data_IF_354713558826
#
_entry.id   IF_354713558826
#
_cell.length_a   1.000
_cell.length_b   1.000
_cell.length_c   1.000
_cell.angle_alpha   90.00
_cell.angle_beta   90.00
_cell.angle_gamma   90.00
#
_symmetry.space_group_name_H-M   'P 1'
#
loop_
_entity.id
_entity.type
_entity.pdbx_description
1 polymer ?
#
# COMPACT_ATOMS: atom_id res chain seq x y z
N UNK A 1 9.34 7.44 -14.49
CA UNK A 1 8.91 8.89 -13.87
C UNK A 1 8.55 8.18 -13.01
N UNK A 2 8.71 8.97 -11.57
CA UNK A 2 8.57 7.79 -10.37
C UNK A 2 6.76 8.05 -10.00
N UNK A 3 6.21 7.36 -8.89
CA UNK A 3 5.03 8.30 -8.33
C UNK A 3 4.97 8.35 -7.07
N UNK A 4 4.35 9.11 -6.59
CA UNK A 4 4.34 9.16 -5.19
C UNK A 4 2.87 9.00 -4.87
N UNK A 5 3.05 7.89 -3.60
CA UNK A 5 2.29 7.20 -2.79
C UNK A 5 2.45 7.23 -1.76
N UNK A 6 1.08 7.42 -1.36
CA UNK A 6 0.78 7.57 0.01
C UNK A 6 -0.22 6.54 0.92
N UNK A 7 0.47 5.61 1.79
CA UNK A 7 -0.67 4.68 2.12
C UNK A 7 -1.01 5.18 3.68
N UNK A 8 -2.32 5.72 4.15
CA UNK A 8 -3.15 6.14 5.17
C UNK A 8 -3.93 5.42 5.89
N UNK A 9 -4.09 5.71 6.96
CA UNK A 9 -5.73 4.72 7.69
C UNK A 9 -6.46 6.03 8.13
N UNK A 10 -7.78 5.59 7.56
CA UNK A 10 -8.91 6.65 7.04
C UNK A 10 -10.12 5.97 7.70
N UNK A 11 -11.19 6.65 7.80
CA UNK A 11 -12.44 5.92 7.98
C UNK A 11 -13.17 5.87 6.15
N UNK A 12 -13.97 4.86 6.43
CA UNK A 12 -14.24 4.69 4.95
C UNK A 12 -14.95 6.07 4.53
N UNK A 13 -15.54 7.04 4.98
CA UNK A 13 -16.23 7.98 4.61
C UNK A 13 -15.09 9.01 3.95
N UNK A 14 -14.13 9.13 4.67
CA UNK A 14 -13.23 10.04 4.22
C UNK A 14 -12.63 9.77 2.70
N UNK A 15 -12.87 8.93 1.75
CA UNK A 15 -12.21 8.08 0.67
C UNK A 15 -12.24 9.80 -0.09
N UNK A 16 -13.62 10.60 -0.58
CA UNK A 16 -12.82 11.77 -0.89
C UNK A 16 -12.17 12.83 -0.49
N UNK A 17 -12.12 13.24 0.93
CA UNK A 17 -11.44 13.72 1.27
C UNK A 17 -9.66 13.57 0.98
N UNK A 18 -9.85 12.05 1.18
CA UNK A 18 -7.97 11.71 0.80
C UNK A 18 -7.93 11.83 -0.52
N UNK A 19 -8.84 11.62 -1.63
CA UNK A 19 -8.70 11.61 -2.67
C UNK A 19 -8.46 13.04 -3.34
N UNK A 20 -9.51 14.47 -2.61
CA UNK A 20 -8.81 15.94 -2.34
C UNK A 20 -7.57 16.09 -2.22
N UNK A 21 -7.21 15.76 -0.98
CA UNK A 21 -5.90 16.15 -0.52
C UNK A 21 -4.80 16.53 -1.54
N UNK A 22 -3.84 17.32 -1.01
CA UNK A 22 -2.40 17.28 -1.48
C UNK A 22 -0.98 16.65 -0.64
N UNK A 23 -1.58 16.56 0.23
CA UNK A 23 -0.70 16.19 1.40
C UNK A 23 -1.37 14.62 2.35
N UNK A 24 -1.73 13.75 1.88
CA UNK A 24 -2.45 12.91 2.71
C UNK A 24 -2.19 12.42 4.31
N UNK A 25 -0.60 12.17 4.40
CA UNK A 25 0.04 12.01 5.22
C UNK A 25 0.47 13.02 6.73
N UNK A 26 0.18 14.36 6.07
CA UNK A 26 0.12 14.92 7.02
C UNK A 26 -1.23 15.48 7.41
N UNK A 27 -2.42 14.85 6.97
CA UNK A 27 -3.35 14.86 7.58
C UNK A 27 -4.27 13.56 8.35
N UNK A 28 -3.97 12.43 7.89
CA UNK A 28 -3.95 11.34 8.14
C UNK A 28 -2.37 10.44 8.47
N UNK A 29 -2.73 9.13 9.64
CA UNK A 29 -1.80 8.34 9.88
C UNK A 29 -1.37 7.65 8.84
N UNK A 30 -0.38 7.51 8.17
CA UNK A 30 0.30 6.54 7.10
C UNK A 30 2.11 6.99 7.07
N UNK A 31 2.22 6.41 5.69
CA UNK A 31 3.52 6.35 5.35
C UNK A 31 3.42 6.81 3.82
N UNK A 32 5.20 7.50 3.37
CA UNK A 32 4.86 8.03 2.40
C UNK A 32 6.19 7.03 1.46
N UNK A 33 5.68 6.67 0.52
CA UNK A 33 6.31 5.56 -0.46
C UNK A 33 6.52 5.95 -1.80
N UNK A 34 7.88 6.05 -2.40
CA UNK A 34 7.87 6.59 -4.10
C UNK A 34 7.98 5.23 -5.14
N UNK A 35 7.57 4.99 -5.88
CA UNK A 35 7.84 3.92 -7.20
C UNK A 35 6.84 2.41 -6.94
N UNK A 36 6.18 2.46 -5.41
CA UNK A 36 5.25 1.82 -5.26
C UNK A 36 3.77 1.83 -5.72
N UNK A 37 3.69 1.54 -7.17
CA UNK A 37 2.39 1.06 -8.11
C UNK A 37 1.73 0.12 -7.36
N UNK A 38 0.28 -0.20 -8.19
CA UNK A 38 -0.47 -1.08 -8.64
C UNK A 38 0.21 -3.01 -8.50
N UNK A 39 0.98 -2.73 -8.88
CA UNK A 39 1.47 -3.99 -9.05
C UNK A 39 2.34 -4.61 -8.24
N UNK A 40 3.16 -3.99 -7.79
CA UNK A 40 4.21 -3.50 -6.27
C UNK A 40 3.10 -4.33 -5.45
N UNK A 41 1.70 -3.51 -5.09
CA UNK A 41 0.81 -3.35 -3.58
C UNK A 41 -0.10 -5.19 -4.17
N UNK A 42 -0.35 -5.44 -5.72
CA UNK A 42 -0.82 -6.56 -5.49
C UNK A 42 0.01 -7.94 -5.35
N UNK A 43 1.22 -7.84 -6.18
CA UNK A 43 2.12 -8.95 -5.47
C UNK A 43 2.45 -9.09 -4.16
N UNK A 44 2.87 -7.73 -3.58
CA UNK A 44 2.38 -8.31 -1.85
C UNK A 44 1.04 -8.84 -1.56
N UNK A 45 -0.13 -8.48 -1.50
CA UNK A 45 -1.65 -9.44 -1.87
C UNK A 45 -1.00 -10.72 -2.08
N UNK A 46 -0.66 -11.03 -3.31
CA UNK A 46 -0.50 -12.68 -3.67
C UNK A 46 0.40 -13.14 -2.20
N UNK A 47 1.42 -12.67 -2.30
CA UNK A 47 2.60 -13.59 -1.42
C UNK A 47 1.75 -13.52 0.11
N UNK A 48 0.73 -12.77 0.91
CA UNK A 48 0.57 -12.59 2.01
C UNK A 48 -0.76 -13.72 2.05
N UNK A 49 -1.94 -13.68 0.99
CA UNK A 49 -2.82 -14.61 0.85
C UNK A 49 -2.39 -15.78 0.44
N UNK A 50 -1.92 -16.09 -0.73
CA UNK A 50 -1.24 -16.99 -1.57
C UNK A 50 -2.41 -16.93 -2.76
N UNK A 51 -3.00 -15.66 -3.22
CA UNK A 51 -4.02 -15.49 -4.09
C UNK A 51 -3.20 -15.49 -5.74
N UNK A 52 -4.02 -15.82 -6.62
CA UNK A 52 -3.64 -15.63 -8.31
C UNK A 52 -3.72 -13.86 -8.24
N UNK A 53 -2.54 -13.64 -9.22
CA UNK A 53 -2.22 -12.10 -9.44
C UNK A 53 -3.54 -11.79 -10.17
N UNK A 54 -4.08 -12.44 -10.79
CA UNK A 54 -5.58 -11.82 -11.70
C UNK A 54 -6.63 -12.16 -10.38
N UNK A 55 -6.24 -12.86 -9.79
CA UNK A 55 -7.67 -12.52 -8.31
C UNK A 55 -7.74 -11.25 -7.92
N UNK A 56 -6.44 -11.20 -7.34
CA UNK A 56 -5.89 -9.90 -6.45
C UNK A 56 -6.07 -8.76 -7.19
N UNK A 57 -5.75 -8.68 -8.56
CA UNK A 57 -5.82 -7.31 -9.47
C UNK A 57 -7.37 -7.07 -9.22
N UNK A 58 -7.91 -8.15 -9.60
CA UNK A 58 -9.49 -7.46 -9.43
C UNK A 58 -9.93 -6.78 -8.13
N UNK A 59 -9.56 -6.98 -7.00
CA UNK A 59 -9.73 -6.54 -5.72
C UNK A 59 -9.24 -4.78 -5.55
N UNK A 60 -8.59 -4.44 -6.65
CA UNK A 60 -7.83 -2.98 -6.35
C UNK A 60 -7.94 -2.24 -7.85
N UNK A 61 -9.80 -2.21 -7.69
CA UNK A 61 -10.41 -1.34 -8.15
C UNK A 61 -10.47 0.35 -7.39
N UNK A 62 -9.91 1.27 -8.59
CA UNK A 62 -10.07 2.64 -7.97
C UNK A 62 -11.34 3.14 -6.71
N UNK A 63 -11.44 3.27 -5.39
CA UNK A 63 -12.54 3.76 -4.86
C UNK A 63 -12.54 5.66 -5.24
N UNK A 64 -11.80 6.21 -5.24
CA UNK A 64 -12.05 7.58 -5.92
C UNK A 64 -10.59 7.60 -7.38
N UNK A 65 -11.33 8.78 -8.18
CA UNK A 65 -10.46 9.24 -9.59
C UNK A 65 -10.43 10.82 -9.16
N UNK A 66 -9.41 11.67 -9.32
CA UNK A 66 -9.30 12.67 -9.24
C UNK A 66 -9.48 12.87 -10.79
N UNK A 67 -9.93 12.99 -11.52
CA UNK A 67 -9.65 13.41 -13.17
C UNK A 67 -8.94 12.76 -13.91
N UNK A 68 -8.42 13.14 -14.99
CA UNK A 68 -7.85 12.14 -15.74
C UNK A 68 -6.03 12.56 -15.17
N UNK A 69 -5.50 13.53 -14.67
CA UNK A 69 -4.03 14.20 -14.18
C UNK A 69 -4.23 13.93 -12.43
N UNK A 70 -4.95 13.38 -11.87
CA UNK A 70 -5.18 14.07 -10.54
C UNK A 70 -4.52 12.55 -10.02
N UNK A 71 -4.76 12.56 -8.50
CA UNK A 71 -4.64 11.26 -8.25
C UNK A 71 -5.70 10.42 -7.88
N UNK A 72 -5.44 9.24 -7.48
CA UNK A 72 -6.19 7.77 -7.83
C UNK A 72 -6.02 7.24 -6.27
N UNK A 73 -7.37 6.49 -5.42
CA UNK A 73 -7.27 6.17 -4.31
C UNK A 73 -7.35 4.65 -4.49
N UNK A 74 -6.76 3.62 -4.19
CA UNK A 74 -7.38 2.49 -3.97
C UNK A 74 -7.49 2.23 -2.30
N UNK A 75 -8.65 1.30 -2.40
CA UNK A 75 -8.77 0.69 -1.13
C UNK A 75 -8.23 -0.52 -0.62
N UNK A 76 -7.14 -0.85 0.08
CA UNK A 76 -6.15 -1.80 0.88
C UNK A 76 -7.53 -3.02 1.19
N UNK A 77 -7.76 -4.51 0.49
CA UNK A 77 -9.13 -5.16 1.08
C UNK A 77 -8.80 -5.49 2.62
N UNK A 78 -9.70 -5.56 3.54
CA UNK A 78 -9.69 -5.69 5.27
C UNK A 78 -8.67 -7.14 5.47
N UNK A 79 -8.86 -8.11 4.18
CA UNK A 79 -7.90 -9.23 4.36
C UNK A 79 -6.18 -9.11 4.71
N UNK A 80 -6.08 -7.91 3.96
CA UNK A 80 -4.77 -7.58 3.60
C UNK A 80 -4.45 -7.10 4.81
N UNK A 81 -4.75 -6.17 5.41
CA UNK A 81 -4.61 -5.00 6.71
C UNK A 81 -4.51 -6.15 7.33
N UNK A 82 -5.49 -6.97 7.87
CA UNK A 82 -5.26 -8.16 9.03
C UNK A 82 -4.16 -8.51 8.62
N UNK A 83 -3.72 -9.08 7.80
CA UNK A 83 -2.63 -10.09 7.32
C UNK A 83 -0.94 -9.26 8.14
N UNK A 84 -0.92 -8.30 7.27
CA UNK A 84 -0.06 -7.11 7.45
C UNK A 84 0.19 -7.10 8.88
N UNK A 85 -0.89 -6.92 9.66
CA UNK A 85 -1.38 -6.10 11.29
C UNK A 85 -0.67 -7.62 12.03
N UNK A 86 -1.40 -8.82 11.85
CA UNK A 86 -0.77 -10.27 12.35
C UNK A 86 0.69 -10.34 12.18
N UNK A 87 1.57 -9.68 11.49
CA UNK A 87 2.64 -10.20 10.71
C UNK A 87 3.93 -9.84 12.40
N UNK A 88 4.51 -10.94 12.52
CA UNK A 88 5.65 -10.91 13.71
C UNK A 88 7.25 -10.84 13.02
N UNK A 89 8.53 -9.99 13.45
CA UNK A 89 9.41 -9.69 13.33
C UNK A 89 10.29 -11.05 12.09
N UNK A 90 9.89 -12.07 12.47
CA UNK A 90 10.62 -13.28 11.99
C UNK A 90 9.47 -13.28 10.51
N UNK A 91 8.18 -13.11 10.47
CA UNK A 91 7.72 -12.86 9.35
C UNK A 91 7.60 -12.10 8.70
N UNK A 92 7.96 -10.67 8.96
CA UNK A 92 8.29 -9.56 8.26
C UNK A 92 9.41 -9.56 7.54
N UNK A 93 10.62 -10.02 8.02
CA UNK A 93 11.67 -10.24 7.12
C UNK A 93 12.09 -11.46 6.14
N UNK A 94 10.47 -12.48 6.79
CA UNK A 94 10.33 -13.31 5.18
C UNK A 94 9.87 -12.85 4.65
N UNK A 95 8.95 -12.27 4.81
CA UNK A 95 7.88 -11.22 3.49
C UNK A 95 8.99 -10.47 2.74
N UNK A 96 9.46 -9.53 3.41
CA UNK A 96 10.86 -8.19 3.11
C UNK A 96 11.23 -9.31 2.02
N UNK A 97 12.21 -10.13 2.34
CA UNK A 97 13.15 -11.27 1.37
C UNK A 97 12.72 -11.39 0.55
N UNK A 98 11.19 -12.40 0.32
CA UNK A 98 10.70 -13.20 -0.25
C UNK A 98 10.09 -11.81 -1.93
N UNK A 99 9.34 -10.79 -1.02
CA UNK A 99 9.16 -9.69 -1.93
C UNK A 99 10.19 -9.11 -2.85
N UNK A 100 11.34 -8.65 -2.19
CA UNK A 100 12.09 -8.16 -3.16
C UNK A 100 13.00 -8.90 -3.82
N UNK A 101 13.02 -10.36 -4.35
CA UNK A 101 13.03 -11.10 -5.00
C UNK A 101 11.84 -10.95 -6.10
N UNK A 102 10.78 -10.65 -6.14
CA UNK A 102 9.82 -10.27 -6.79
C UNK A 102 10.87 -9.80 -8.34
N UNK A 103 9.98 -9.86 -9.62
CA UNK A 103 10.18 -9.21 -10.71
C UNK A 103 9.65 -7.63 -10.66
N UNK A 104 8.72 -7.09 -10.09
CA UNK A 104 8.40 -5.83 -9.60
C UNK A 104 9.27 -5.34 -8.94
N UNK A 105 10.03 -5.64 -7.81
CA UNK A 105 10.77 -5.42 -6.99
C UNK A 105 12.34 -5.14 -7.61
N UNK A 106 12.57 -6.74 -8.37
CA UNK A 106 13.89 -6.43 -8.50
C UNK A 106 14.03 -5.56 -10.25
N UNK A 107 13.34 -5.24 -10.63
CA UNK A 107 13.35 -4.67 -12.18
C UNK A 107 13.44 -3.37 -11.53
N UNK A 108 12.35 -2.27 -10.67
CA UNK A 108 12.68 -1.80 -9.74
C UNK A 108 13.90 -1.17 -9.62
N UNK A 109 14.80 -2.11 -9.28
CA UNK A 109 16.41 -2.12 -8.43
C UNK A 109 16.27 -1.80 -7.09
N UNK A 110 15.32 -2.01 -5.93
CA UNK A 110 14.97 -1.55 -4.90
C UNK A 110 15.87 -2.54 -4.09
N UNK A 111 16.94 -2.17 -2.78
CA UNK A 111 17.74 -2.62 -1.62
C UNK A 111 16.52 -3.75 -1.34
N UNK A 112 17.03 -4.96 -1.00
CA UNK A 112 16.10 -5.46 0.14
C UNK A 112 15.78 -5.03 1.50
N UNK A 113 17.00 -4.25 1.94
CA UNK A 113 16.84 -3.29 3.34
C UNK A 113 15.64 -2.26 3.41
N UNK A 114 15.41 -1.95 1.89
CA UNK A 114 14.64 -0.96 2.05
C UNK A 114 12.78 -1.32 1.44
N UNK A 115 12.89 -2.78 0.84
CA UNK A 115 11.58 -3.77 0.39
C UNK A 115 11.33 -3.87 2.29
N UNK A 116 12.31 -4.40 2.99
CA UNK A 116 11.75 -5.12 4.23
C UNK A 116 11.05 -3.61 4.79
N UNK A 117 12.36 -2.74 5.19
CA UNK A 117 11.69 -1.41 5.70
C UNK A 117 10.32 -0.88 5.53
N UNK A 118 9.98 -1.34 4.05
CA UNK A 118 8.54 -0.93 3.67
C UNK A 118 6.88 -2.05 4.02
N UNK A 119 7.63 -3.22 4.15
CA UNK A 119 6.89 -3.68 5.09
C UNK A 119 6.56 -3.85 6.57
N UNK A 120 7.85 -3.40 7.25
CA UNK A 120 8.11 -3.38 8.33
C UNK A 120 6.75 -1.69 8.75
N UNK A 121 7.05 -0.76 8.05
CA UNK A 121 6.31 0.14 8.05
C UNK A 121 4.70 0.05 7.80
N UNK A 122 4.40 -0.88 6.68
CA UNK A 122 3.23 -1.21 5.99
C UNK A 122 2.36 -2.22 7.65
N UNK A 123 3.19 -3.06 7.90
CA UNK A 123 2.78 -4.19 9.64
C UNK A 123 2.62 -2.88 10.36
N UNK A 124 2.81 -2.13 10.84
CA UNK A 124 3.13 -1.35 12.27
C UNK A 124 1.92 -0.34 11.43
N UNK A 125 1.61 0.11 10.27
CA UNK A 125 0.77 1.16 9.86
C UNK A 125 -0.92 0.04 9.98
N UNK A 126 -0.57 -1.02 9.61
CA UNK A 126 -1.76 -1.84 9.71
C UNK A 126 -2.45 -2.03 10.80
N UNK A 127 -1.38 -2.56 12.05
CA UNK A 127 -1.82 -2.87 13.44
C UNK A 127 -2.61 -1.49 14.09
N UNK A 128 -2.10 0.12 13.58
CA UNK A 128 -2.49 1.07 14.16
C UNK A 128 -4.00 1.10 13.32
N UNK A 129 -4.23 0.89 11.80
CA UNK A 129 -5.70 0.59 11.43
C UNK A 129 -6.50 -0.08 12.29
N UNK A 130 -6.08 -1.61 12.31
CA UNK A 130 -7.01 -2.23 12.94
C UNK A 130 -7.52 -2.53 14.75
N UNK A 131 -6.22 -1.33 15.52
CA UNK A 131 -6.60 -0.82 16.86
C UNK A 131 -7.88 0.08 16.57
N UNK A 132 -7.82 0.99 15.80
CA UNK A 132 -8.54 1.86 15.31
C UNK A 132 -10.02 1.86 14.91
N UNK A 133 -10.09 0.74 14.19
CA UNK A 133 -11.44 0.24 13.53
C UNK A 133 -11.27 0.88 12.11
N UNK A 134 -10.07 1.56 11.36
CA UNK A 134 -10.07 2.25 10.21
C UNK A 134 -9.50 1.32 9.29
N UNK A 135 -9.87 1.53 7.92
CA UNK A 135 -9.47 0.88 6.36
C UNK A 135 -7.79 1.79 6.60
N UNK A 136 -7.05 0.98 5.33
CA UNK A 136 -6.46 1.46 4.62
C UNK A 136 -6.27 2.00 3.13
N UNK A 137 -5.96 3.26 3.06
CA UNK A 137 -6.07 3.66 1.55
C UNK A 137 -4.61 4.15 1.15
N UNK A 138 -4.12 3.29 -0.43
CA UNK A 138 -3.54 3.90 -1.10
C UNK A 138 -3.78 5.42 -2.31
N UNK A 139 -3.19 6.49 -1.68
CA UNK A 139 -3.35 7.42 -2.77
C UNK A 139 -1.97 7.08 -3.66
N UNK A 140 -2.27 7.51 -4.97
CA UNK A 140 -0.95 7.36 -6.14
C UNK A 140 -1.35 8.72 -7.17
N UNK A 141 -0.21 9.57 -7.01
CA UNK A 141 -0.60 10.56 -7.87
C UNK A 141 0.73 10.63 -8.76
N UNK A 142 0.26 10.50 -10.55
CA UNK A 142 1.34 10.00 -11.29
C UNK A 142 2.17 11.53 -11.38
N UNK A 143 1.93 12.93 -11.07
CA UNK A 143 2.58 13.95 -11.82
C UNK A 143 3.50 14.43 -10.13
N UNK A 144 3.08 14.04 -9.36
CA UNK A 144 4.02 14.69 -8.18
C UNK A 144 5.28 13.65 -8.04
N UNK A 145 6.43 14.02 -8.38
CA UNK A 145 7.80 13.24 -8.28
C UNK A 145 8.99 14.18 -7.75
#
# INVERSE_FOLDING_TARGET
MGILVNIVCADEEEVEAIGESQHPVVEWSGIEARDVDTAKIVTLHCLLTGDGLEDAFYTYEPVYVAGDEGPIVLRIPDEIMEKLAGLDEEAIERVGEELAATEEFEMSGWPAEEVQSLVEELSELARLADSQGQAMFVWMHPLLT
#
